data_IF_745131045350
#
_entry.id   IF_745131045350
#
_cell.length_a   1.000
_cell.length_b   1.000
_cell.length_c   1.000
_cell.angle_alpha   90.00
_cell.angle_beta   90.00
_cell.angle_gamma   90.00
#
_symmetry.space_group_name_H-M   'P 1'
#
loop_
_entity.id
_entity.type
_entity.pdbx_description
1 polymer ?
#
# COMPACT_ATOMS: atom_id res chain seq x y z
N UNK A 1 10.62 75.88 13.61
CA UNK A 1 10.74 74.77 14.60
C UNK A 1 10.72 73.73 15.13
N UNK A 2 9.95 73.89 16.12
CA UNK A 2 9.88 73.22 17.67
C UNK A 2 8.86 72.53 17.56
N UNK A 3 7.68 72.53 16.51
CA UNK A 3 6.80 71.63 16.50
C UNK A 3 6.80 70.21 15.66
N UNK A 4 7.82 70.38 14.93
CA UNK A 4 8.21 68.86 14.43
C UNK A 4 9.31 68.05 15.33
N UNK A 5 10.01 68.50 16.36
CA UNK A 5 10.67 67.70 17.55
C UNK A 5 9.20 67.11 18.43
N UNK A 6 8.76 68.15 18.78
CA UNK A 6 7.24 67.73 19.60
C UNK A 6 6.87 66.24 18.97
N UNK A 7 6.51 66.31 18.21
CA UNK A 7 5.71 65.43 17.21
C UNK A 7 6.62 63.91 16.90
N UNK A 8 7.57 64.38 16.45
CA UNK A 8 9.14 63.08 16.56
C UNK A 8 9.02 62.19 17.72
N UNK A 9 9.07 63.42 19.13
CA UNK A 9 9.44 62.22 20.07
C UNK A 9 8.15 61.72 21.03
N UNK A 10 7.12 62.47 20.61
CA UNK A 10 5.65 61.40 20.86
C UNK A 10 5.10 60.43 20.34
N UNK A 11 5.86 60.44 18.75
CA UNK A 11 5.64 59.21 17.95
C UNK A 11 6.59 57.96 18.21
N UNK A 12 8.24 58.75 18.37
CA UNK A 12 8.68 57.59 19.24
C UNK A 12 8.87 56.63 20.68
N UNK A 13 8.07 58.05 21.36
CA UNK A 13 7.16 56.99 22.38
C UNK A 13 6.55 56.58 22.39
N UNK A 14 5.29 56.85 21.76
CA UNK A 14 4.24 55.33 21.09
C UNK A 14 5.01 54.15 20.57
N UNK A 15 5.45 54.30 19.74
CA UNK A 15 6.58 52.74 19.18
C UNK A 15 7.00 52.04 20.26
N UNK A 16 7.95 52.79 21.33
CA UNK A 16 8.48 51.75 22.35
C UNK A 16 7.35 51.44 23.26
N UNK A 17 5.66 51.52 23.11
CA UNK A 17 5.26 51.23 24.15
C UNK A 17 4.60 49.75 23.83
N UNK A 18 5.15 49.55 22.39
CA UNK A 18 3.97 47.84 22.29
C UNK A 18 5.08 47.27 21.98
N UNK A 19 6.16 46.74 22.72
CA UNK A 19 7.09 45.58 23.12
C UNK A 19 5.96 44.38 23.60
N UNK A 20 5.65 43.77 23.06
CA UNK A 20 4.61 42.36 23.23
C UNK A 20 5.47 41.73 24.49
N UNK A 21 5.05 41.01 24.98
CA UNK A 21 6.28 39.93 25.81
C UNK A 21 6.33 38.57 24.93
N UNK A 22 7.34 37.90 24.55
CA UNK A 22 7.43 36.91 23.88
C UNK A 22 6.92 36.13 25.46
N UNK A 23 6.22 35.40 25.09
CA UNK A 23 5.75 34.37 26.01
C UNK A 23 6.35 32.95 25.80
N UNK A 24 7.59 32.84 26.90
CA UNK A 24 8.11 31.81 26.84
C UNK A 24 7.59 30.51 27.34
N UNK A 25 6.67 29.81 26.75
CA UNK A 25 6.21 28.52 27.47
C UNK A 25 7.24 27.35 28.46
N UNK A 26 7.05 27.46 29.55
CA UNK A 26 8.68 26.95 30.47
C UNK A 26 7.48 25.09 30.52
N UNK A 27 7.98 24.03 30.34
CA UNK A 27 7.51 22.78 30.82
C UNK A 27 8.40 22.54 31.81
N UNK A 28 7.40 22.49 33.05
CA UNK A 28 8.45 21.86 34.14
C UNK A 28 7.92 20.82 34.50
N UNK A 29 8.44 19.85 35.32
CA UNK A 29 8.62 18.46 35.38
C UNK A 29 8.60 17.87 37.22
N UNK A 30 7.93 18.43 37.86
CA UNK A 30 8.34 18.43 39.17
C UNK A 30 7.39 17.40 39.74
N UNK A 31 8.22 16.42 40.59
CA UNK A 31 7.96 14.66 40.88
C UNK A 31 6.86 13.94 40.38
N UNK A 32 7.52 14.40 38.87
CA UNK A 32 6.85 13.25 37.80
C UNK A 32 5.58 13.97 37.20
N UNK A 33 5.14 15.14 37.69
CA UNK A 33 4.13 15.80 36.99
C UNK A 33 4.25 16.97 35.70
N UNK A 34 3.84 17.00 35.15
CA UNK A 34 4.36 18.32 33.94
C UNK A 34 3.23 19.41 33.64
N UNK A 35 4.05 20.38 34.43
CA UNK A 35 2.99 21.46 33.91
C UNK A 35 3.30 22.47 33.24
N UNK A 36 3.20 23.32 32.96
CA UNK A 36 3.01 24.34 31.59
C UNK A 36 2.34 25.48 32.06
N UNK A 37 3.80 26.66 32.46
CA UNK A 37 3.47 27.97 33.28
C UNK A 37 4.46 28.72 32.10
N UNK A 38 3.80 30.02 32.71
CA UNK A 38 4.49 31.47 31.43
C UNK A 38 5.81 31.54 32.47
N UNK A 39 5.99 31.15 33.87
CA UNK A 39 6.78 31.48 34.69
C UNK A 39 7.74 30.39 34.94
N UNK A 40 8.58 30.59 34.93
CA UNK A 40 10.50 29.98 35.03
C UNK A 40 9.69 28.69 36.15
N UNK A 41 10.20 27.85 35.75
CA UNK A 41 10.25 26.89 37.00
C UNK A 41 11.05 26.77 38.10
N UNK A 42 10.26 27.02 39.40
CA UNK A 42 11.09 27.13 40.59
C UNK A 42 12.41 26.27 40.95
N UNK A 43 13.70 26.52 40.63
CA UNK A 43 14.83 25.93 41.01
C UNK A 43 14.94 25.10 39.19
N UNK A 44 14.48 25.60 37.90
CA UNK A 44 14.65 25.20 36.81
C UNK A 44 16.23 25.71 36.33
N UNK A 45 16.50 24.91 35.33
CA UNK A 45 18.19 24.91 35.09
C UNK A 45 17.79 25.05 33.29
N UNK A 46 18.56 26.20 32.67
CA UNK A 46 18.52 26.82 31.80
C UNK A 46 19.11 24.81 31.05
N UNK A 47 18.41 24.45 30.17
CA UNK A 47 18.99 23.27 29.62
C UNK A 47 20.10 23.96 27.97
N UNK A 48 21.35 23.60 28.21
CA UNK A 48 22.30 23.79 27.40
C UNK A 48 21.86 23.26 26.18
N UNK A 49 21.40 23.90 24.95
CA UNK A 49 21.15 23.19 24.01
C UNK A 49 22.40 23.12 23.03
N UNK A 50 23.30 23.33 23.11
CA UNK A 50 24.82 23.43 22.42
C UNK A 50 25.14 22.05 23.29
N UNK A 51 24.59 20.96 24.26
CA UNK A 51 25.23 19.83 24.72
C UNK A 51 23.94 18.58 24.18
N UNK A 52 24.31 19.16 22.76
CA UNK A 52 23.75 17.87 21.80
C UNK A 52 25.04 16.32 21.80
N UNK A 53 25.18 15.55 22.32
CA UNK A 53 26.02 14.44 22.38
C UNK A 53 26.51 14.68 20.53
N UNK A 54 27.56 14.60 20.57
CA UNK A 54 28.33 14.65 19.31
C UNK A 54 27.59 13.64 18.60
N UNK A 55 26.58 13.18 17.63
CA UNK A 55 26.53 12.03 16.92
C UNK A 55 27.44 11.56 15.87
N UNK A 56 28.24 10.31 16.40
CA UNK A 56 29.38 10.22 15.54
C UNK A 56 28.48 9.51 14.37
N UNK A 57 29.05 10.55 12.86
CA UNK A 57 29.01 10.05 12.00
C UNK A 57 29.29 8.96 11.41
N UNK A 58 30.16 8.85 11.86
CA UNK A 58 30.59 7.24 11.27
C UNK A 58 29.74 6.20 11.85
N UNK A 59 29.35 6.07 13.25
CA UNK A 59 28.41 5.17 13.74
C UNK A 59 26.83 5.08 12.84
N UNK A 60 26.71 6.50 12.65
CA UNK A 60 25.58 6.91 11.86
C UNK A 60 25.55 6.17 10.26
N UNK A 61 26.49 6.49 9.71
CA UNK A 61 27.30 5.62 8.21
C UNK A 61 27.12 4.26 8.25
N UNK A 62 27.52 3.99 9.10
CA UNK A 62 27.56 2.02 9.24
C UNK A 62 25.80 1.94 9.59
N UNK A 63 25.20 2.78 10.45
CA UNK A 63 23.76 2.23 10.84
C UNK A 63 22.82 2.03 9.43
N UNK A 64 23.28 3.51 8.99
CA UNK A 64 22.81 3.24 7.37
C UNK A 64 22.39 2.60 6.38
N UNK A 65 23.54 2.13 6.11
CA UNK A 65 24.66 1.18 5.30
C UNK A 65 23.96 -0.41 5.89
N UNK A 66 23.95 -0.29 7.13
CA UNK A 66 23.01 -2.01 6.85
C UNK A 66 21.66 -1.54 6.80
N UNK A 67 21.29 -0.43 7.12
CA UNK A 67 19.49 -0.33 7.04
C UNK A 67 19.16 -0.82 5.62
N UNK A 68 19.99 -0.21 4.88
CA UNK A 68 19.93 0.01 3.55
C UNK A 68 20.37 -1.20 2.89
N UNK A 69 21.04 -2.24 3.23
CA UNK A 69 21.25 -3.85 2.58
C UNK A 69 19.81 -4.82 3.32
N UNK A 70 19.43 -4.25 4.38
CA UNK A 70 18.27 -5.04 4.86
C UNK A 70 17.03 -4.98 3.75
N UNK A 71 16.67 -3.24 4.10
CA UNK A 71 15.91 -2.87 3.05
C UNK A 71 15.95 -3.72 1.86
N UNK A 72 17.10 -3.33 1.18
CA UNK A 72 17.10 -4.25 -0.26
C UNK A 72 16.67 -5.54 -0.11
N UNK A 73 17.29 -6.24 1.13
CA UNK A 73 17.23 -8.19 1.49
C UNK A 73 15.67 -8.28 1.40
N UNK A 74 14.97 -6.73 1.67
CA UNK A 74 13.36 -7.25 2.40
C UNK A 74 12.36 -7.04 1.21
N UNK A 75 13.30 -5.92 -0.29
CA UNK A 75 12.66 -6.42 -1.62
C UNK A 75 12.68 -7.00 -2.23
N UNK A 76 13.73 -7.08 -2.47
CA UNK A 76 14.62 -8.60 -3.20
C UNK A 76 13.07 -9.81 -2.65
N UNK A 77 12.84 -9.79 -1.36
CA UNK A 77 12.68 -11.35 -0.73
C UNK A 77 10.97 -11.10 -0.95
N UNK A 78 10.32 -9.47 -1.01
CA UNK A 78 8.85 -9.55 -1.98
C UNK A 78 8.87 -9.55 -3.31
N UNK A 79 9.69 -9.25 -4.18
CA UNK A 79 9.58 -9.61 -5.58
C UNK A 79 9.82 -11.09 -6.41
N UNK A 80 10.67 -11.38 -4.74
CA UNK A 80 10.67 -13.25 -5.04
C UNK A 80 9.33 -14.25 -4.86
N UNK A 81 8.61 -13.97 -3.80
CA UNK A 81 7.33 -13.69 -3.64
C UNK A 81 6.08 -13.62 -4.35
N UNK A 82 5.74 -12.49 -4.71
CA UNK A 82 5.21 -11.77 -5.95
C UNK A 82 5.17 -12.86 -7.40
N UNK A 83 6.90 -13.02 -7.58
CA UNK A 83 6.97 -13.45 -9.37
C UNK A 83 6.79 -14.94 -8.77
N UNK A 84 6.73 -16.15 -7.80
CA UNK A 84 6.25 -17.36 -7.58
C UNK A 84 5.00 -17.22 -7.22
N UNK A 85 4.18 -16.22 -6.87
CA UNK A 85 2.79 -16.28 -6.85
C UNK A 85 2.14 -15.93 -7.83
N UNK A 86 2.67 -15.00 -8.76
CA UNK A 86 1.99 -14.73 -10.17
C UNK A 86 2.40 -15.73 -11.17
N UNK A 87 3.63 -16.63 -11.26
CA UNK A 87 3.47 -17.56 -11.44
C UNK A 87 2.79 -18.84 -11.39
N UNK A 88 2.38 -19.22 -10.04
CA UNK A 88 1.15 -20.28 -9.92
C UNK A 88 -0.07 -19.90 -10.14
N UNK A 89 -0.23 -18.67 -9.95
CA UNK A 89 -1.60 -17.89 -11.03
C UNK A 89 -2.09 -18.08 -12.02
N UNK A 90 -0.57 -18.03 -12.86
CA UNK A 90 -1.00 -18.01 -14.33
C UNK A 90 -0.78 -19.13 -15.01
N UNK A 91 -0.07 -20.22 -14.32
CA UNK A 91 -0.56 -21.74 -14.47
C UNK A 91 -2.14 -21.89 -14.51
N UNK A 92 -2.34 -21.76 -13.24
CA UNK A 92 -3.51 -22.56 -12.84
C UNK A 92 -4.64 -21.47 -14.10
N UNK A 93 -4.33 -20.40 -14.06
CA UNK A 93 -5.11 -19.68 -15.05
C UNK A 93 -5.04 -20.21 -16.45
N UNK A 94 -3.78 -20.88 -16.99
CA UNK A 94 -3.67 -21.09 -18.23
C UNK A 94 -4.21 -22.57 -18.19
N UNK A 95 -4.32 -23.23 -17.04
CA UNK A 95 -4.72 -24.52 -17.03
C UNK A 95 -6.38 -24.63 -17.24
N UNK A 96 -7.39 -23.79 -16.01
CA UNK A 96 -8.62 -23.34 -16.34
C UNK A 96 -8.67 -22.68 -17.70
N UNK A 97 -8.31 -22.15 -18.29
CA UNK A 97 -9.04 -21.44 -19.71
C UNK A 97 -8.84 -22.76 -21.03
N UNK A 98 -7.77 -23.56 -20.58
CA UNK A 98 -7.58 -24.69 -21.43
C UNK A 98 -8.40 -25.70 -21.53
N UNK A 99 -9.18 -25.98 -20.37
CA UNK A 99 -10.03 -26.60 -19.75
C UNK A 99 -11.38 -26.17 -19.99
N UNK A 100 -11.84 -25.19 -20.08
CA UNK A 100 -13.03 -24.25 -20.61
C UNK A 100 -12.77 -23.98 -22.13
N UNK A 101 -11.53 -24.55 -22.66
CA UNK A 101 -11.73 -23.72 -24.33
C UNK A 101 -11.95 -26.04 -24.81
N UNK A 102 -11.35 -26.72 -23.86
CA UNK A 102 -11.70 -27.97 -24.30
C UNK A 102 -13.34 -28.65 -24.04
N UNK A 103 -13.91 -28.20 -22.76
CA UNK A 103 -15.03 -28.16 -22.98
C UNK A 103 -16.00 -27.09 -23.66
N UNK A 104 -16.48 -26.13 -24.09
CA UNK A 104 -16.86 -25.38 -24.71
C UNK A 104 -17.17 -26.24 -26.26
N UNK A 105 -15.71 -26.54 -26.73
CA UNK A 105 -15.71 -27.56 -27.95
C UNK A 105 -16.41 -28.89 -28.08
N UNK A 106 -16.12 -29.41 -26.66
CA UNK A 106 -16.75 -30.86 -26.32
C UNK A 106 -18.51 -30.19 -26.74
N UNK A 107 -18.72 -29.17 -25.86
CA UNK A 107 -20.10 -29.37 -25.85
C UNK A 107 -20.90 -28.92 -27.58
N UNK A 108 -20.15 -28.15 -28.01
CA UNK A 108 -20.28 -27.89 -29.54
C UNK A 108 -20.62 -28.90 -30.51
N UNK A 109 -19.61 -30.10 -30.18
CA UNK A 109 -19.48 -31.27 -30.68
C UNK A 109 -20.75 -31.91 -30.31
N UNK A 110 -21.24 -32.23 -28.92
CA UNK A 110 -22.45 -32.99 -28.22
C UNK A 110 -23.51 -32.05 -29.11
N UNK A 111 -24.11 -30.83 -29.01
CA UNK A 111 -24.85 -30.14 -29.73
C UNK A 111 -25.06 -30.23 -31.35
N UNK A 112 -23.93 -30.27 -31.78
CA UNK A 112 -24.37 -30.86 -33.18
C UNK A 112 -24.40 -32.09 -33.69
N UNK A 113 -23.82 -33.15 -32.62
CA UNK A 113 -24.34 -34.47 -32.72
C UNK A 113 -25.72 -34.80 -32.11
N UNK A 114 -26.27 -33.93 -31.62
CA UNK A 114 -28.14 -34.00 -31.36
C UNK A 114 -28.72 -33.49 -32.24
N UNK A 115 -28.49 -32.56 -32.74
CA UNK A 115 -28.84 -31.44 -33.51
C UNK A 115 -28.76 -32.65 -35.22
N UNK A 116 -27.71 -33.16 -34.94
CA UNK A 116 -27.68 -34.39 -36.88
C UNK A 116 -28.86 -35.62 -36.30
N UNK A 117 -28.36 -35.85 -35.10
CA UNK A 117 -29.77 -36.95 -34.74
C UNK A 117 -31.27 -36.49 -34.98
N UNK A 118 -31.48 -35.55 -34.71
CA UNK A 118 -33.14 -34.95 -34.44
C UNK A 118 -33.43 -34.30 -36.28
N UNK A 119 -32.18 -34.49 -36.91
CA UNK A 119 -32.63 -33.87 -38.75
C UNK A 119 -32.54 -35.28 -39.34
N UNK A 120 -31.80 -36.62 -38.98
CA UNK A 120 -31.76 -37.88 -39.37
C UNK A 120 -33.06 -38.90 -39.66
N UNK A 121 -33.57 -39.31 -40.36
CA UNK A 121 -34.79 -39.83 -39.98
C UNK A 121 -34.17 -41.82 -41.10
N UNK A 122 -34.92 -42.57 -40.80
CA UNK A 122 -34.70 -44.23 -41.32
C UNK A 122 -33.57 -44.43 -40.78
N UNK A 123 -33.09 -45.21 -41.46
CA UNK A 123 -31.74 -46.36 -41.11
C UNK A 123 -30.61 -45.92 -40.76
N UNK A 124 -30.49 -44.86 -41.01
CA UNK A 124 -29.59 -44.29 -40.65
C UNK A 124 -29.63 -43.24 -38.67
N UNK A 125 -30.68 -43.07 -39.06
CA UNK A 125 -31.11 -42.70 -37.34
C UNK A 125 -30.31 -43.15 -35.69
N UNK A 126 -30.06 -44.86 -35.77
CA UNK A 126 -29.68 -45.38 -35.17
C UNK A 126 -28.08 -44.99 -34.74
N UNK A 127 -27.12 -45.22 -36.09
CA UNK A 127 -26.03 -44.30 -36.49
C UNK A 127 -25.91 -43.15 -35.73
N UNK A 128 -26.60 -42.07 -35.86
CA UNK A 128 -26.51 -40.92 -35.50
C UNK A 128 -26.90 -40.97 -33.82
N UNK A 129 -27.97 -41.43 -33.53
CA UNK A 129 -28.19 -42.14 -31.98
C UNK A 129 -26.71 -42.10 -31.32
N UNK A 130 -26.17 -43.10 -31.97
CA UNK A 130 -25.20 -44.15 -31.28
C UNK A 130 -23.85 -42.74 -30.99
N UNK A 131 -23.93 -41.84 -32.05
CA UNK A 131 -22.97 -40.83 -32.17
C UNK A 131 -23.12 -39.63 -31.10
N UNK A 132 -24.91 -39.28 -31.28
CA UNK A 132 -25.18 -38.19 -30.58
C UNK A 132 -24.89 -38.81 -28.87
N UNK A 133 -25.09 -40.35 -28.37
CA UNK A 133 -24.64 -41.09 -27.12
C UNK A 133 -23.37 -40.54 -26.80
N UNK A 134 -22.45 -40.87 -27.50
CA UNK A 134 -20.43 -41.01 -27.42
C UNK A 134 -20.07 -39.32 -27.56
N UNK A 135 -20.66 -38.85 -28.05
CA UNK A 135 -20.91 -37.50 -28.35
C UNK A 135 -20.60 -36.56 -26.73
N UNK A 136 -21.93 -36.93 -26.18
CA UNK A 136 -22.99 -36.57 -24.73
C UNK A 136 -22.19 -36.88 -23.47
N UNK A 137 -21.13 -38.33 -23.86
CA UNK A 137 -20.26 -39.74 -22.53
C UNK A 137 -18.81 -38.51 -22.96
N UNK A 138 -18.14 -38.39 -23.94
CA UNK A 138 -17.40 -37.87 -24.10
C UNK A 138 -17.21 -36.57 -23.65
N UNK A 139 -18.16 -35.74 -23.29
CA UNK A 139 -18.41 -34.37 -22.83
C UNK A 139 -18.54 -34.26 -21.26
N UNK A 140 -19.13 -35.24 -20.92
CA UNK A 140 -19.68 -35.98 -19.39
C UNK A 140 -18.18 -35.92 -18.78
N UNK A 141 -17.70 -36.89 -19.33
CA UNK A 141 -15.87 -37.57 -18.57
C UNK A 141 -14.97 -36.31 -18.66
N UNK A 142 -15.53 -35.58 -19.51
CA UNK A 142 -13.84 -34.30 -19.59
C UNK A 142 -14.54 -33.16 -18.81
N UNK A 143 -16.45 -33.01 -18.42
CA UNK A 143 -16.57 -31.40 -18.04
C UNK A 143 -17.93 -32.05 -17.23
N UNK A 144 -18.18 -33.12 -17.14
CA UNK A 144 -19.65 -33.47 -15.95
C UNK A 144 -19.12 -33.26 -14.69
N UNK A 145 -17.88 -32.18 -14.10
CA UNK A 145 -18.34 -31.89 -12.27
C UNK A 145 -18.53 -30.51 -12.23
#
# INVERSE_FOLDING_TARGET
MRISHMMRTALLSLLVSVSAPVFAIYKCDVNGKVTYSDETCPGGKALNINSMPSTDGTAAKRQLTEDEKKLKRLEDQRHKREAREEREQNQIARANAAQRKKCSSLAQRKRWADEDFAATAGKASEKARIKARRAGEQYNLECGL
#
